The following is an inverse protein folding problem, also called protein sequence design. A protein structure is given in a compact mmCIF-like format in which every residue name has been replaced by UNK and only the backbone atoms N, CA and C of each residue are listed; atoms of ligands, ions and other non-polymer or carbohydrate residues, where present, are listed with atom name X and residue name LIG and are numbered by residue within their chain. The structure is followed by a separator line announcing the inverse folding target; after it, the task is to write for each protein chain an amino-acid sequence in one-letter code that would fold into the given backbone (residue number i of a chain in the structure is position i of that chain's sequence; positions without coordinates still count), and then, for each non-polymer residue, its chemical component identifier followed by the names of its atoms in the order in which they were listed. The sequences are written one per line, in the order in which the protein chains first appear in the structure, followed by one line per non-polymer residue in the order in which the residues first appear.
data_IF_114185377829
#
_entry.id   IF_114185377829
#
_cell.length_a   1.000
_cell.length_b   1.000
_cell.length_c   1.000
_cell.angle_alpha   90.00
_cell.angle_beta   90.00
_cell.angle_gamma   90.00
#
_symmetry.space_group_name_H-M   'P 1'
#
loop_
_entity.id
_entity.type
_entity.pdbx_description
1 polymer ?
#
# COMPACT_ATOMS: atom_id res chain seq x y z
N UNK A 1 -59.60 -19.76 12.32
CA UNK A 1 -58.18 -20.69 11.80
C UNK A 1 -57.72 -19.94 10.32
N UNK A 2 -56.79 -19.24 10.59
CA UNK A 2 -55.60 -19.00 9.72
C UNK A 2 -55.28 -17.45 10.58
N UNK A 3 -54.36 -17.47 11.51
CA UNK A 3 -53.25 -17.06 11.71
C UNK A 3 -51.79 -17.18 11.77
N UNK A 4 -51.29 -18.08 10.99
CA UNK A 4 -49.81 -18.38 11.02
C UNK A 4 -48.99 -17.89 9.91
N UNK A 5 -49.29 -17.52 9.27
CA UNK A 5 -48.99 -16.93 7.57
C UNK A 5 -48.45 -15.79 8.27
N UNK A 6 -48.34 -15.01 9.07
CA UNK A 6 -47.52 -13.19 9.20
C UNK A 6 -46.25 -13.76 10.27
N UNK A 7 -46.25 -14.98 10.96
CA UNK A 7 -45.06 -14.82 11.69
C UNK A 7 -44.00 -15.68 10.65
N UNK A 8 -43.70 -16.67 9.97
CA UNK A 8 -43.24 -17.05 8.78
C UNK A 8 -42.39 -16.15 8.09
N UNK A 9 -43.38 -15.25 7.59
CA UNK A 9 -43.02 -14.01 6.55
C UNK A 9 -42.10 -12.67 7.40
N UNK A 10 -42.05 -12.81 8.65
CA UNK A 10 -41.48 -11.59 9.60
C UNK A 10 -39.57 -12.30 9.77
N UNK A 11 -39.90 -13.83 10.08
CA UNK A 11 -38.54 -14.91 10.83
C UNK A 11 -37.66 -14.41 9.32
N UNK A 12 -38.02 -14.90 8.15
CA UNK A 12 -37.17 -14.70 6.82
C UNK A 12 -36.91 -13.54 6.51
N UNK A 13 -37.84 -12.54 6.53
CA UNK A 13 -37.31 -10.98 6.42
C UNK A 13 -36.12 -10.51 7.28
N UNK A 14 -36.37 -11.20 8.84
CA UNK A 14 -35.02 -11.00 9.99
C UNK A 14 -33.97 -11.33 9.31
N UNK A 15 -33.96 -12.41 9.14
CA UNK A 15 -32.54 -13.54 8.35
C UNK A 15 -31.89 -12.71 7.44
N UNK A 16 -32.67 -12.63 6.49
CA UNK A 16 -32.22 -11.70 5.03
C UNK A 16 -31.35 -10.75 5.35
N UNK A 17 -32.30 -9.78 6.02
CA UNK A 17 -30.97 -8.36 6.46
C UNK A 17 -30.07 -8.35 7.55
N UNK A 18 -29.89 -9.91 8.29
CA UNK A 18 -28.61 -10.17 8.73
C UNK A 18 -27.91 -10.58 8.15
N UNK A 19 -28.30 -11.63 7.18
CA UNK A 19 -27.20 -12.12 6.48
C UNK A 19 -26.75 -10.88 5.16
N UNK A 20 -27.55 -10.56 4.89
CA UNK A 20 -26.83 -8.82 3.97
C UNK A 20 -25.82 -8.15 4.53
N UNK A 21 -26.29 -7.36 5.54
CA UNK A 21 -25.90 -7.06 6.81
C UNK A 21 -24.18 -7.90 6.91
N UNK A 22 -24.40 -8.81 7.40
CA UNK A 22 -23.24 -9.34 7.75
C UNK A 22 -22.35 -9.22 6.43
N UNK A 23 -22.86 -9.63 4.93
CA UNK A 23 -22.20 -10.06 3.88
C UNK A 23 -21.49 -8.51 3.49
N UNK A 24 -22.57 -7.02 4.17
CA UNK A 24 -21.58 -5.80 3.54
C UNK A 24 -20.65 -5.18 4.46
N UNK A 25 -20.84 -6.14 5.72
CA UNK A 25 -19.66 -5.89 6.50
C UNK A 25 -18.40 -6.59 6.62
N UNK A 26 -18.68 -8.13 5.50
CA UNK A 26 -17.16 -8.70 5.43
C UNK A 26 -16.76 -8.14 3.94
N UNK A 27 -17.42 -7.25 3.02
CA UNK A 27 -16.94 -6.67 1.58
C UNK A 27 -16.49 -5.71 2.36
N UNK A 28 -16.51 -5.08 3.63
CA UNK A 28 -16.48 -3.43 3.69
C UNK A 28 -14.75 -3.76 4.71
N UNK A 29 -14.68 -5.04 5.20
CA UNK A 29 -13.33 -5.02 6.00
C UNK A 29 -12.60 -5.64 4.95
N UNK A 30 -12.50 -6.52 3.88
CA UNK A 30 -11.77 -6.63 2.82
C UNK A 30 -11.42 -5.70 1.74
N UNK A 31 -12.55 -4.65 1.93
CA UNK A 31 -11.79 -3.84 0.95
C UNK A 31 -11.22 -2.76 1.50
N UNK A 32 -10.73 -2.64 3.25
CA UNK A 32 -9.54 -2.35 3.75
C UNK A 32 -10.55 -0.62 4.28
N UNK A 33 -11.51 -0.81 4.35
CA UNK A 33 -12.56 0.03 4.89
C UNK A 33 -12.13 0.54 6.67
N UNK A 34 -11.81 1.95 6.79
CA UNK A 34 -11.77 2.43 7.97
C UNK A 34 -13.08 2.60 8.65
N UNK A 35 -13.23 1.97 9.58
CA UNK A 35 -14.21 2.22 10.65
C UNK A 35 -14.40 3.51 11.41
N UNK A 36 -13.18 3.62 11.59
CA UNK A 36 -12.80 4.85 12.83
C UNK A 36 -13.16 6.48 12.16
N UNK A 37 -13.03 6.39 10.60
CA UNK A 37 -12.78 7.46 10.28
C UNK A 37 -14.65 7.11 9.18
N UNK A 38 -15.08 5.85 9.02
CA UNK A 38 -15.96 6.15 8.27
C UNK A 38 -15.64 6.34 6.39
N UNK A 39 -14.31 5.94 6.29
CA UNK A 39 -14.09 5.75 4.93
C UNK A 39 -12.70 5.33 4.76
N UNK A 40 -12.27 5.04 3.26
CA UNK A 40 -11.55 4.60 2.85
C UNK A 40 -10.84 5.61 2.93
N UNK A 41 -9.12 5.58 2.71
CA UNK A 41 -7.39 6.00 3.27
C UNK A 41 -7.50 6.15 1.53
N UNK A 42 -7.02 7.28 1.06
CA UNK A 42 -6.17 7.28 -0.29
C UNK A 42 -4.96 7.09 -0.61
N UNK A 43 -4.79 6.32 -1.34
CA UNK A 43 -3.24 5.76 -1.50
C UNK A 43 -1.98 6.54 -0.98
N UNK A 44 -2.17 8.52 -1.28
CA UNK A 44 -1.20 9.18 -1.16
C UNK A 44 -1.20 9.00 0.65
N UNK A 45 -2.27 9.57 1.35
CA UNK A 45 -2.20 9.36 2.69
C UNK A 45 -1.71 7.93 2.88
N UNK A 46 -1.90 6.95 2.68
CA UNK A 46 -1.02 6.09 3.00
C UNK A 46 0.24 5.99 2.56
N UNK A 47 0.79 6.67 1.67
CA UNK A 47 2.44 6.86 1.52
C UNK A 47 2.74 8.27 2.44
N UNK A 48 2.18 8.84 2.94
CA UNK A 48 2.47 10.04 3.67
C UNK A 48 2.75 9.61 5.13
N UNK A 49 2.12 7.98 5.57
CA UNK A 49 1.61 7.58 6.51
C UNK A 49 2.74 6.45 7.03
N UNK A 50 3.20 5.79 5.07
CA UNK A 50 4.62 4.67 5.61
C UNK A 50 5.79 5.39 5.48
N UNK A 51 6.15 6.79 4.73
CA UNK A 51 6.89 7.80 4.86
C UNK A 51 7.11 8.05 6.22
N UNK A 52 6.40 8.92 7.17
CA UNK A 52 6.61 8.92 8.59
C UNK A 52 6.96 7.85 9.39
N UNK A 53 6.71 6.85 9.23
CA UNK A 53 6.94 5.68 9.82
C UNK A 53 8.50 5.19 9.56
N UNK A 54 8.66 5.38 8.02
CA UNK A 54 10.38 5.31 7.96
C UNK A 54 11.12 6.63 7.96
N UNK A 55 10.80 7.46 8.02
CA UNK A 55 11.79 8.61 7.51
C UNK A 55 13.12 9.06 8.54
N UNK A 56 12.91 8.05 9.88
CA UNK A 56 14.37 8.12 10.70
C UNK A 56 15.77 7.24 9.79
N UNK A 57 15.17 6.39 8.56
CA UNK A 57 15.69 5.92 7.93
C UNK A 57 16.35 6.41 6.61
N UNK A 58 15.69 7.27 6.23
CA UNK A 58 15.59 7.88 4.92
C UNK A 58 16.90 8.58 5.24
N UNK A 59 17.76 8.44 3.72
CA UNK A 59 19.06 9.64 4.71
C UNK A 59 19.03 10.97 3.58
N UNK A 60 18.08 10.99 3.13
CA UNK A 60 17.57 12.20 2.14
C UNK A 60 16.33 13.07 2.65
N UNK A 61 15.85 12.26 3.99
CA UNK A 61 14.52 13.07 4.47
C UNK A 61 15.27 14.00 5.41
N UNK A 62 14.75 15.62 5.35
CA UNK A 62 15.20 16.55 5.96
C UNK A 62 14.74 17.06 7.40
N UNK A 63 15.06 16.89 8.55
CA UNK A 63 13.84 17.70 9.70
C UNK A 63 13.01 17.92 9.09
N UNK A 64 13.14 19.18 8.52
CA UNK A 64 11.70 20.15 7.98
C UNK A 64 11.16 19.75 7.27
N UNK A 65 11.45 18.42 6.60
CA UNK A 65 10.69 17.65 5.64
C UNK A 65 9.17 17.34 6.18
N UNK A 66 7.79 17.54 5.60
CA UNK A 66 6.81 16.75 5.65
C UNK A 66 6.95 15.48 4.68
N UNK A 67 5.76 14.52 5.25
CA UNK A 67 5.68 13.58 4.17
C UNK A 67 5.06 13.24 2.97
N UNK A 68 4.56 14.52 3.13
CA UNK A 68 4.07 15.29 2.00
C UNK A 68 4.83 15.87 0.82
N UNK A 69 5.90 16.81 1.37
CA UNK A 69 6.93 17.51 0.88
C UNK A 69 7.64 16.62 0.13
N UNK A 70 7.67 15.36 0.84
CA UNK A 70 8.95 14.18 0.59
C UNK A 70 8.48 13.45 -0.89
N UNK A 71 7.15 13.23 -0.96
CA UNK A 71 6.77 12.60 -2.02
C UNK A 71 6.05 13.56 -2.79
N UNK A 72 5.97 14.63 -2.79
CA UNK A 72 6.34 15.74 -3.87
C UNK A 72 7.48 15.24 -4.63
N UNK A 73 8.67 16.07 -3.84
CA UNK A 73 10.07 15.45 -4.61
C UNK A 73 10.48 14.12 -5.31
N UNK A 74 9.54 13.69 -4.77
CA UNK A 74 9.93 11.76 -5.12
C UNK A 74 8.44 11.02 -5.21
N UNK A 75 8.32 10.97 -7.02
CA UNK A 75 6.87 10.80 -6.71
C UNK A 75 6.70 9.24 -7.17
N UNK A 76 8.00 8.93 -7.49
CA UNK A 76 8.46 7.43 -7.69
C UNK A 76 8.70 6.48 -6.65
N UNK A 77 8.84 7.08 -5.43
CA UNK A 77 9.23 6.62 -4.02
C UNK A 77 8.48 5.59 -3.81
N UNK A 78 7.16 5.19 -3.58
CA UNK A 78 6.42 4.74 -3.18
C UNK A 78 5.33 4.34 -4.16
N UNK A 79 4.88 3.08 -3.35
CA UNK A 79 3.97 2.29 -4.87
C UNK A 79 2.79 1.31 -3.85
N UNK A 80 1.98 0.75 -4.64
CA UNK A 80 1.27 -0.30 -3.90
C UNK A 80 1.29 -1.99 -4.99
N UNK A 81 2.27 -2.76 -4.28
CA UNK A 81 2.85 -4.20 -4.98
C UNK A 81 1.54 -4.68 -5.25
N UNK A 82 0.96 -5.23 -6.63
CA UNK A 82 -0.14 -6.08 -7.20
C UNK A 82 -0.27 -7.25 -6.26
N UNK A 83 1.18 -7.77 -5.45
CA UNK A 83 0.90 -8.73 -4.75
C UNK A 83 1.39 -8.19 -3.85
N UNK A 84 0.88 -8.57 -2.47
CA UNK A 84 0.80 -8.80 -1.35
C UNK A 84 0.91 -9.77 -0.47
N UNK A 85 1.82 -9.94 0.47
CA UNK A 85 2.56 -11.15 0.84
C UNK A 85 0.97 -11.20 2.18
N UNK A 86 -0.17 -12.11 1.93
CA UNK A 86 -0.79 -12.00 2.88
C UNK A 86 -0.89 -13.40 3.60
N UNK A 87 -0.30 -12.82 4.92
CA UNK A 87 -0.74 -14.31 6.30
C UNK A 87 -2.29 -14.26 6.05
N UNK A 88 -2.74 -14.93 5.11
CA UNK A 88 -4.45 -14.89 5.34
C UNK A 88 -4.91 -15.44 6.76
N UNK A 89 -4.13 -15.81 7.76
CA UNK A 89 -4.55 -16.34 8.59
C UNK A 89 -4.84 -15.19 10.14
N UNK A 90 -4.11 -14.57 9.54
CA UNK A 90 -4.07 -13.10 10.60
C UNK A 90 -4.95 -12.13 9.89
N UNK A 91 -5.26 -11.83 8.41
CA UNK A 91 -5.95 -11.14 8.22
C UNK A 91 -7.22 -11.43 8.49
N UNK A 92 -7.82 -12.89 8.03
CA UNK A 92 -8.72 -13.45 8.54
C UNK A 92 -9.46 -12.84 9.91
N UNK A 93 -8.68 -13.47 10.92
CA UNK A 93 -8.64 -13.07 12.00
C UNK A 93 -8.83 -11.78 12.89
N UNK A 94 -8.44 -11.03 12.39
CA UNK A 94 -8.04 -9.46 12.68
C UNK A 94 -9.24 -9.07 11.72
N UNK A 95 -9.44 -9.53 11.22
CA UNK A 95 -11.03 -8.71 10.10
C UNK A 95 -10.46 -7.41 9.14
N UNK A 96 -9.31 -7.69 9.02
CA UNK A 96 -8.56 -6.05 8.64
C UNK A 96 -7.49 -6.34 7.63
N UNK A 97 -7.86 -6.38 6.07
CA UNK A 97 -7.27 -6.52 5.34
C UNK A 97 -5.52 -4.98 5.70
N UNK A 98 -4.44 -6.08 5.90
CA UNK A 98 -3.36 -5.45 6.07
C UNK A 98 -2.87 -4.62 4.62
N UNK A 99 -2.44 -3.72 4.17
CA UNK A 99 -2.05 -3.06 3.33
C UNK A 99 -0.79 -3.09 2.82
N UNK A 100 0.53 -3.23 2.48
CA UNK A 100 2.12 -3.44 2.16
C UNK A 100 1.99 -1.83 1.13
N UNK A 101 2.62 -1.42 1.53
CA UNK A 101 3.10 0.06 1.29
C UNK A 101 4.75 -0.09 0.71
N UNK A 102 4.73 -0.22 -1.00
CA UNK A 102 6.63 -0.22 -1.06
C UNK A 102 7.28 1.40 -0.61
N UNK A 103 8.49 1.15 -0.04
CA UNK A 103 8.65 2.39 -0.79
C UNK A 103 10.30 2.52 -0.70
N UNK A 104 11.03 3.12 -1.53
CA UNK A 104 12.07 2.73 -1.93
C UNK A 104 13.03 4.69 -1.31
N UNK A 105 14.01 4.46 -0.71
CA UNK A 105 14.80 5.37 -0.38
C UNK A 105 15.78 5.45 -0.26
N UNK A 106 17.40 6.53 -0.15
CA UNK A 106 18.30 6.09 -0.50
C UNK A 106 18.44 6.07 1.57
N UNK A 107 19.47 5.20 1.20
CA UNK A 107 19.92 4.90 3.19
C UNK A 107 20.85 6.26 3.51
N UNK A 108 21.45 6.26 4.58
CA UNK A 108 21.61 7.01 5.64
C UNK A 108 23.18 7.08 5.02
N UNK A 109 24.42 8.03 5.13
CA UNK A 109 25.53 8.31 4.46
C UNK A 109 26.16 7.79 5.06
N UNK A 110 25.89 7.37 6.52
CA UNK A 110 26.81 6.44 7.75
C UNK A 110 26.61 4.90 7.18
N UNK A 111 25.25 4.65 6.49
CA UNK A 111 25.48 3.48 6.63
C UNK A 111 25.75 2.89 4.58
N UNK A 112 25.50 3.64 3.91
CA UNK A 112 25.99 3.23 2.64
C UNK A 112 27.88 4.01 2.74
N UNK A 113 28.58 4.62 3.44
CA UNK A 113 29.61 4.58 3.71
C UNK A 113 30.12 2.84 3.80
N UNK A 114 29.35 2.68 4.58
CA UNK A 114 29.95 1.53 4.97
C UNK A 114 29.61 -0.18 4.36
N UNK A 115 28.59 0.51 3.29
CA UNK A 115 28.08 -0.46 1.88
C UNK A 115 28.13 -0.19 0.86
N UNK A 116 28.82 0.35 0.19
CA UNK A 116 28.71 1.78 -0.62
C UNK A 116 27.88 1.35 -2.08
N UNK A 117 27.95 -0.66 -2.36
CA UNK A 117 27.20 -0.97 -3.31
C UNK A 117 25.77 -0.98 -3.03
N UNK A 118 25.44 -0.51 -1.50
CA UNK A 118 24.00 -0.86 -1.28
C UNK A 118 22.79 0.91 -0.91
N UNK A 119 23.11 1.84 -1.83
CA UNK A 119 22.55 3.01 -1.70
C UNK A 119 21.09 3.25 -1.23
N UNK A 120 20.28 2.42 -2.06
CA UNK A 120 19.07 2.28 -1.58
C UNK A 120 18.60 1.29 -1.08
N UNK A 121 17.32 1.48 -0.13
CA UNK A 121 16.73 0.15 0.60
C UNK A 121 15.26 0.43 0.48
N UNK A 122 14.64 -0.64 -0.21
CA UNK A 122 13.06 -0.81 -0.20
C UNK A 122 12.65 -1.97 0.89
N UNK A 123 11.43 -0.89 1.67
CA UNK A 123 10.99 -1.21 2.39
C UNK A 123 9.36 -1.75 1.99
N UNK A 124 8.67 -2.66 3.01
CA UNK A 124 7.54 -2.89 2.24
C UNK A 124 6.90 -3.00 3.96
N UNK A 125 6.06 -1.51 4.10
CA UNK A 125 5.42 -1.02 5.37
C UNK A 125 4.08 -1.47 5.89
N UNK A 126 4.17 -2.68 6.54
CA UNK A 126 2.66 -2.63 6.55
C UNK A 126 1.68 -1.69 7.54
N UNK A 127 0.53 -1.57 6.83
CA UNK A 127 -0.39 -0.33 6.97
C UNK A 127 -1.94 -0.89 7.28
N UNK A 128 -2.52 -0.70 8.56
CA UNK A 128 -3.76 -0.94 7.99
C UNK A 128 -4.62 -0.34 7.52
N UNK A 129 -5.74 -0.78 7.43
CA UNK A 129 -6.80 0.36 6.74
C UNK A 129 -7.28 1.43 7.48
N UNK A 130 -7.02 2.23 8.32
CA UNK A 130 -6.83 3.42 9.33
C UNK A 130 -5.67 4.16 9.32
N UNK A 131 -4.71 3.56 8.34
CA UNK A 131 -3.49 4.26 7.89
C UNK A 131 -2.64 4.30 9.41
N UNK A 132 -2.76 3.06 10.71
CA UNK A 132 -1.77 2.56 11.48
C UNK A 132 -0.95 1.84 10.73
N UNK A 133 0.63 2.10 10.58
CA UNK A 133 2.01 1.20 10.22
C UNK A 133 2.55 0.29 11.65
N UNK A 134 2.93 -0.69 11.47
CA UNK A 134 3.55 -1.37 12.48
C UNK A 134 4.86 -1.81 12.28
N UNK A 135 4.86 -2.42 10.74
CA UNK A 135 6.26 -3.01 10.73
C UNK A 135 7.02 -2.78 9.88
N UNK A 136 8.19 -2.97 9.13
CA UNK A 136 8.42 -2.66 7.56
C UNK A 136 9.92 -3.75 7.22
N UNK A 137 9.50 -4.46 6.27
CA UNK A 137 10.66 -5.49 5.77
C UNK A 137 11.14 -5.23 4.72
N UNK A 138 12.01 -5.32 4.74
CA UNK A 138 12.94 -4.45 3.23
C UNK A 138 14.48 -5.40 2.78
N UNK A 139 14.63 -4.94 1.78
CA UNK A 139 16.05 -5.34 1.57
C UNK A 139 16.61 -4.02 0.78
N UNK A 140 18.16 -3.91 0.95
CA UNK A 140 18.99 -3.36 0.39
C UNK A 140 19.06 -3.61 -1.26
N UNK A 141 19.21 -2.67 -1.90
CA UNK A 141 19.47 -2.46 -3.59
C UNK A 141 20.54 -1.42 -3.98
N UNK A 142 20.98 -1.92 -4.97
CA UNK A 142 22.48 -1.32 -5.33
C UNK A 142 21.55 0.04 -6.24
N UNK A 143 20.24 0.04 -7.43
CA UNK A 143 19.73 0.73 -8.01
C UNK A 143 18.38 0.50 -7.94
N UNK A 144 17.84 1.75 -8.33
CA UNK A 144 16.36 1.87 -7.90
C UNK A 144 15.71 1.38 -9.24
N UNK A 145 14.84 0.79 -9.21
CA UNK A 145 13.83 0.15 -9.99
C UNK A 145 13.02 0.76 -10.07
N UNK A 146 13.18 1.74 -11.28
CA UNK A 146 11.65 2.59 -11.30
C UNK A 146 10.54 1.85 -12.23
N UNK A 147 9.27 1.77 -11.49
CA UNK A 147 8.05 0.78 -11.91
C UNK A 147 8.14 1.79 -13.06
N UNK A 148 8.23 1.89 -14.15
CA UNK A 148 8.16 2.58 -15.41
C UNK A 148 6.20 2.92 -15.42
N UNK A 149 6.07 4.06 -15.98
CA UNK A 149 4.74 4.41 -15.52
C UNK A 149 3.92 3.32 -16.60
N UNK A 150 3.12 2.45 -16.12
CA UNK A 150 2.46 2.01 -17.35
C UNK A 150 1.16 3.08 -18.17
N UNK A 151 2.09 3.40 -19.23
CA UNK A 151 1.33 3.88 -20.60
C UNK A 151 0.34 2.94 -20.55
N UNK A 152 -1.01 3.42 -20.62
CA UNK A 152 -1.56 2.14 -20.96
C UNK A 152 -1.88 1.81 -22.29
N UNK A 153 -2.54 0.43 -22.59
CA UNK A 153 -2.48 -0.19 -23.79
C UNK A 153 -2.61 0.69 -25.49
N UNK A 154 -2.59 1.13 -26.01
CA UNK A 154 -3.15 1.13 -27.19
C UNK A 154 -4.12 -0.26 -27.78
N UNK A 155 -5.32 0.65 -27.63
CA UNK A 155 -6.08 -0.95 -27.91
C UNK A 155 -5.65 -1.79 -29.32
N UNK A 156 -4.94 -1.65 -29.65
CA UNK A 156 -4.46 -2.51 -31.07
C UNK A 156 -3.57 -3.98 -30.97
N UNK A 157 -3.16 -4.06 -29.65
CA UNK A 157 -2.17 -4.97 -29.87
C UNK A 157 -2.03 -6.14 -28.25
N UNK A 158 -2.97 -6.94 -28.67
CA UNK A 158 -2.89 -7.96 -27.68
C UNK A 158 -1.69 -8.62 -27.90
N UNK A 159 -0.27 -8.30 -27.18
CA UNK A 159 0.39 -9.11 -26.77
C UNK A 159 0.80 -9.16 -25.33
N UNK A 160 0.40 -10.01 -24.12
CA UNK A 160 1.37 -10.66 -23.04
C UNK A 160 2.53 -9.97 -22.85
N UNK A 161 2.88 -9.04 -22.47
CA UNK A 161 3.54 -8.48 -21.95
C UNK A 161 4.23 -8.75 -20.17
N UNK A 162 4.60 -9.65 -20.20
CA UNK A 162 5.14 -9.97 -18.25
C UNK A 162 6.43 -8.68 -18.55
N UNK A 163 5.87 -7.64 -17.62
CA UNK A 163 6.29 -6.68 -17.41
C UNK A 163 7.70 -7.35 -16.32
N UNK A 164 9.07 -7.16 -16.93
CA UNK A 164 10.34 -7.18 -15.93
C UNK A 164 10.29 -5.42 -14.98
N UNK A 165 10.74 -5.05 -13.68
CA UNK A 165 11.10 -3.76 -13.35
C UNK A 165 12.45 -3.28 -14.03
N UNK A 166 12.61 -2.33 -15.13
CA UNK A 166 13.57 -2.08 -15.38
C UNK A 166 14.51 -1.61 -14.51
N UNK A 167 15.65 -2.09 -13.58
CA UNK A 167 15.90 -1.09 -13.09
C UNK A 167 17.04 -0.14 -13.62
N UNK A 168 16.88 0.81 -13.52
CA UNK A 168 17.26 2.01 -14.23
C UNK A 168 18.37 2.43 -13.26
N UNK A 169 20.09 2.53 -13.57
CA UNK A 169 20.87 3.58 -12.40
C UNK A 169 20.33 4.41 -12.42
N UNK A 170 20.31 5.49 -11.24
CA UNK A 170 19.67 7.11 -11.53
C UNK A 170 20.57 7.32 -12.47
N UNK A 171 20.70 8.27 -13.18
CA UNK A 171 20.62 9.06 -14.77
C UNK A 171 20.78 10.11 -13.71
N UNK A 172 21.94 10.87 -13.58
CA UNK A 172 22.67 12.07 -13.43
C UNK A 172 21.94 12.80 -13.89
N UNK A 173 20.81 13.41 -14.05
CA UNK A 173 19.59 14.37 -14.31
C UNK A 173 20.05 15.65 -13.38
N UNK A 174 20.91 16.30 -13.86
CA UNK A 174 21.54 17.54 -13.59
C UNK A 174 22.70 17.83 -13.10
N UNK A 175 23.30 18.01 -14.53
CA UNK A 175 24.82 18.43 -15.02
C UNK A 175 24.14 19.49 -16.14
N UNK A 176 23.80 20.41 -16.43
CA UNK A 176 23.59 21.65 -17.42
C UNK A 176 23.41 22.42 -17.18
N UNK A 177 23.81 23.11 -16.23
CA UNK A 177 23.70 25.14 -16.58
C UNK A 177 24.69 25.18 -15.19
#
# INVERSE_FOLDING_TARGET
MRETNGAETSMARSILIAIMASFALLVLNLTGFCYLRMRYLSNQELFERAIAHEAYRIGDYLPADTPKSYLASHPNCCSMPDFQPSNASLDVLLGNKILYVRVVYKRLQAEIDKYPREKFYEAFVETAPCGKTFHAIGMSRETICEVAPRLGPDPGNAAAATMSPVCGTPDVVGRLR
#
